data_IF_165198147397
#
_entry.id   IF_165198147397
#
_cell.length_a   1.000
_cell.length_b   1.000
_cell.length_c   1.000
_cell.angle_alpha   90.00
_cell.angle_beta   90.00
_cell.angle_gamma   90.00
#
_symmetry.space_group_name_H-M   'P 1'
#
loop_
_entity.id
_entity.type
_entity.pdbx_description
1 polymer ?
#
# COMPACT_ATOMS: atom_id res chain seq x y z
N UNK A 1 -53.24 -63.82 48.71
CA UNK A 1 -52.93 -62.74 49.37
C UNK A 1 -53.28 -61.65 48.46
N UNK A 2 -54.46 -61.11 49.51
CA UNK A 2 -55.00 -59.74 50.20
C UNK A 2 -54.78 -59.10 48.77
N UNK A 3 -56.09 -57.93 49.00
CA UNK A 3 -56.93 -58.00 49.83
C UNK A 3 -58.04 -56.80 48.99
N UNK A 4 -59.54 -57.10 49.13
CA UNK A 4 -60.00 -56.70 50.34
C UNK A 4 -59.86 -54.85 50.00
N UNK A 5 -60.44 -54.08 48.92
CA UNK A 5 -60.67 -52.92 48.52
C UNK A 5 -62.12 -52.60 48.35
N UNK A 6 -63.35 -53.10 49.18
CA UNK A 6 -63.97 -52.01 49.88
C UNK A 6 -64.48 -50.88 49.04
N UNK A 7 -65.67 -50.86 48.46
CA UNK A 7 -66.84 -50.06 48.65
C UNK A 7 -65.71 -48.67 48.15
N UNK A 8 -65.95 -48.12 46.74
CA UNK A 8 -66.16 -47.22 45.94
C UNK A 8 -67.22 -47.33 45.21
N UNK A 9 -68.72 -46.83 45.53
CA UNK A 9 -69.77 -46.85 44.71
C UNK A 9 -69.18 -46.72 43.00
N UNK A 10 -69.43 -47.23 42.21
CA UNK A 10 -69.15 -47.45 40.98
C UNK A 10 -69.13 -46.24 40.68
N UNK A 11 -67.82 -45.30 40.70
CA UNK A 11 -68.57 -43.94 40.16
C UNK A 11 -69.25 -44.06 38.92
N UNK A 12 -70.05 -43.00 38.37
CA UNK A 12 -70.83 -43.13 37.26
C UNK A 12 -69.51 -42.39 36.11
N UNK A 13 -68.81 -42.08 36.52
CA UNK A 13 -67.43 -42.19 35.46
C UNK A 13 -66.14 -42.82 35.21
N UNK A 14 -66.57 -44.20 35.87
CA UNK A 14 -65.63 -44.93 35.84
C UNK A 14 -65.41 -45.89 34.17
N UNK A 15 -64.28 -45.62 33.85
CA UNK A 15 -64.28 -46.48 32.27
C UNK A 15 -64.33 -47.67 32.44
N UNK A 16 -64.96 -48.58 33.37
CA UNK A 16 -65.37 -49.92 33.37
C UNK A 16 -67.15 -49.57 33.97
N UNK A 17 -67.55 -49.32 34.10
CA UNK A 17 -69.17 -49.09 34.36
C UNK A 17 -69.36 -50.04 34.11
N UNK A 18 -70.25 -51.12 35.00
CA UNK A 18 -70.73 -52.28 34.57
C UNK A 18 -72.48 -51.97 35.21
N UNK A 19 -73.22 -51.67 34.51
CA UNK A 19 -74.77 -50.90 35.41
C UNK A 19 -75.11 -52.74 36.10
N UNK A 20 -74.98 -53.31 35.43
CA UNK A 20 -75.54 -54.55 36.36
C UNK A 20 -75.06 -54.90 37.55
N UNK A 21 -74.16 -54.74 37.65
CA UNK A 21 -73.18 -54.92 39.34
C UNK A 21 -73.62 -53.62 40.19
N UNK A 22 -73.87 -52.48 39.65
CA UNK A 22 -74.31 -51.67 40.27
C UNK A 22 -75.65 -51.25 40.59
N UNK A 23 -76.93 -51.76 39.94
CA UNK A 23 -78.42 -52.06 39.78
C UNK A 23 -78.39 -53.47 41.50
N UNK A 24 -77.48 -54.62 41.18
CA UNK A 24 -77.51 -55.39 42.25
C UNK A 24 -77.32 -54.56 43.57
N UNK A 25 -76.10 -54.16 43.77
CA UNK A 25 -75.44 -52.93 44.56
C UNK A 25 -77.32 -52.68 45.42
N UNK A 26 -77.43 -51.91 44.39
CA UNK A 26 -78.75 -50.68 44.96
C UNK A 26 -79.65 -50.97 45.31
N UNK A 27 -80.31 -52.73 44.66
CA UNK A 27 -81.55 -53.60 45.29
C UNK A 27 -81.05 -54.80 45.51
N UNK A 28 -80.31 -54.69 46.66
CA UNK A 28 -79.35 -55.74 46.82
C UNK A 28 -80.63 -56.97 47.72
N UNK A 29 -82.04 -56.70 48.28
CA UNK A 29 -82.85 -57.68 49.21
C UNK A 29 -84.16 -57.36 48.15
N UNK A 30 -84.75 -58.42 48.12
CA UNK A 30 -85.87 -58.05 47.69
C UNK A 30 -87.08 -56.85 47.45
N UNK A 31 -87.09 -56.37 49.47
CA UNK A 31 -87.76 -55.22 49.84
C UNK A 31 -87.45 -54.39 49.35
N UNK A 32 -86.07 -54.15 48.75
CA UNK A 32 -85.52 -52.81 47.78
C UNK A 32 -86.37 -52.57 46.72
N UNK A 33 -86.85 -53.53 45.91
CA UNK A 33 -87.45 -53.37 44.59
C UNK A 33 -89.20 -52.50 44.66
N UNK A 34 -89.70 -52.63 45.73
CA UNK A 34 -90.88 -50.99 46.02
C UNK A 34 -90.20 -49.75 45.78
N UNK A 35 -89.03 -49.77 46.06
CA UNK A 35 -88.62 -48.42 45.65
C UNK A 35 -87.84 -48.08 44.08
N UNK A 36 -88.50 -49.02 43.06
CA UNK A 36 -88.02 -49.13 41.75
C UNK A 36 -88.45 -48.14 40.98
N UNK A 37 -89.89 -47.82 41.54
CA UNK A 37 -90.85 -46.86 40.48
C UNK A 37 -89.92 -45.19 41.13
N UNK A 38 -89.83 -44.77 41.91
CA UNK A 38 -89.36 -43.64 42.72
C UNK A 38 -87.96 -43.45 42.32
N UNK A 39 -86.95 -44.39 42.19
CA UNK A 39 -86.00 -44.44 41.48
C UNK A 39 -85.36 -44.04 40.18
N UNK A 40 -86.53 -44.79 39.20
CA UNK A 40 -86.83 -44.82 37.79
C UNK A 40 -87.28 -43.31 37.41
N UNK A 41 -87.84 -42.96 38.31
CA UNK A 41 -88.29 -41.26 37.88
C UNK A 41 -87.30 -40.45 38.53
N UNK A 42 -86.31 -40.77 39.26
CA UNK A 42 -85.54 -39.40 39.63
C UNK A 42 -84.15 -39.86 38.61
N UNK A 43 -84.09 -40.84 37.97
CA UNK A 43 -83.37 -41.19 36.76
C UNK A 43 -83.69 -40.44 35.40
N UNK A 44 -84.81 -41.43 35.47
CA UNK A 44 -85.09 -40.52 34.46
C UNK A 44 -85.44 -38.56 34.57
N UNK A 45 -85.50 -37.81 35.31
CA UNK A 45 -85.57 -36.64 35.55
C UNK A 45 -83.93 -36.12 35.36
N UNK A 46 -83.04 -36.74 36.10
CA UNK A 46 -81.75 -36.42 35.71
C UNK A 46 -80.95 -36.58 34.28
N UNK A 47 -81.75 -37.68 33.74
CA UNK A 47 -81.42 -37.98 32.05
C UNK A 47 -82.15 -36.96 31.50
N UNK A 48 -83.07 -36.38 31.66
CA UNK A 48 -83.78 -35.28 30.84
C UNK A 48 -83.21 -33.94 31.28
N UNK A 49 -82.46 -33.44 32.54
CA UNK A 49 -81.87 -32.58 32.68
C UNK A 49 -80.13 -32.48 31.92
N UNK A 50 -80.06 -33.72 32.11
CA UNK A 50 -78.71 -33.83 31.43
C UNK A 50 -78.69 -33.82 29.68
N UNK A 51 -79.97 -34.02 29.18
CA UNK A 51 -80.13 -34.23 27.76
C UNK A 51 -80.06 -32.25 27.77
N UNK A 52 -81.07 -32.01 28.29
CA UNK A 52 -81.38 -30.55 28.21
C UNK A 52 -79.81 -30.13 28.11
N UNK A 53 -78.98 -29.83 29.29
CA UNK A 53 -77.79 -29.49 29.60
C UNK A 53 -76.75 -29.47 27.91
N UNK A 54 -76.89 -30.92 27.55
CA UNK A 54 -76.11 -30.82 26.56
C UNK A 54 -76.39 -30.44 25.21
N UNK A 55 -78.20 -30.20 24.74
CA UNK A 55 -78.43 -29.85 23.97
C UNK A 55 -78.27 -28.20 24.30
N UNK A 56 -78.23 -27.88 25.25
CA UNK A 56 -77.78 -26.44 25.53
C UNK A 56 -76.32 -25.80 25.32
N UNK A 57 -75.71 -26.79 25.33
CA UNK A 57 -73.97 -27.02 25.34
C UNK A 57 -73.84 -27.25 23.75
N UNK A 58 -74.68 -27.95 22.83
CA UNK A 58 -74.61 -28.05 21.77
C UNK A 58 -75.14 -27.15 20.55
N UNK A 59 -76.04 -26.28 21.53
CA UNK A 59 -76.75 -25.22 21.10
C UNK A 59 -75.69 -24.02 20.94
N UNK A 60 -75.06 -23.64 22.04
CA UNK A 60 -73.84 -22.52 21.91
C UNK A 60 -73.07 -23.09 21.46
N UNK A 61 -72.33 -24.37 20.89
CA UNK A 61 -71.14 -24.42 20.11
C UNK A 61 -71.62 -24.49 18.86
N UNK A 62 -72.72 -25.16 18.67
CA UNK A 62 -73.35 -24.90 17.11
C UNK A 62 -73.63 -23.23 16.76
N UNK A 63 -73.86 -22.36 17.48
CA UNK A 63 -74.16 -20.76 17.37
C UNK A 63 -72.22 -20.26 17.57
N UNK A 64 -71.79 -21.52 18.14
CA UNK A 64 -70.13 -20.72 18.03
C UNK A 64 -69.08 -21.16 17.31
N UNK A 65 -69.65 -21.37 15.85
CA UNK A 65 -68.31 -21.88 14.81
C UNK A 65 -67.80 -20.54 14.12
N UNK A 66 -69.15 -19.46 14.13
CA UNK A 66 -68.00 -18.54 13.80
C UNK A 66 -67.29 -17.89 14.54
N UNK A 67 -67.22 -18.08 15.79
CA UNK A 67 -65.95 -17.71 16.71
C UNK A 67 -64.46 -18.44 16.16
N UNK A 68 -64.77 -19.79 15.76
CA UNK A 68 -63.61 -20.49 15.29
C UNK A 68 -63.17 -19.83 13.43
N UNK A 69 -64.05 -20.16 13.04
CA UNK A 69 -63.77 -19.35 11.85
C UNK A 69 -63.52 -17.91 12.01
N UNK A 70 -63.67 -16.80 12.45
CA UNK A 70 -63.46 -15.93 12.97
C UNK A 70 -61.99 -15.87 13.38
N UNK A 71 -61.69 -16.61 14.46
CA UNK A 71 -60.11 -16.80 14.93
C UNK A 71 -58.99 -17.22 13.89
N UNK A 72 -59.62 -18.11 12.77
CA UNK A 72 -59.07 -18.41 11.50
C UNK A 72 -58.83 -17.74 10.31
N UNK A 73 -59.72 -16.89 9.64
CA UNK A 73 -59.81 -15.82 9.14
C UNK A 73 -58.76 -14.19 9.90
N UNK A 74 -59.01 -14.30 11.07
CA UNK A 74 -57.99 -13.24 11.45
C UNK A 74 -56.64 -13.52 11.50
N UNK A 75 -56.28 -14.88 12.02
CA UNK A 75 -55.05 -15.38 11.88
C UNK A 75 -53.97 -15.65 10.29
N UNK A 76 -55.05 -16.13 9.48
CA UNK A 76 -54.97 -16.10 7.69
C UNK A 76 -54.81 -14.38 7.60
N UNK A 77 -55.15 -13.02 8.00
CA UNK A 77 -54.99 -11.60 7.92
C UNK A 77 -53.36 -11.48 8.51
N UNK A 78 -53.35 -12.01 9.73
CA UNK A 78 -52.63 -11.46 10.48
C UNK A 78 -51.06 -12.03 9.96
N UNK A 79 -51.00 -13.22 9.24
CA UNK A 79 -50.07 -14.25 8.27
C UNK A 79 -49.87 -13.30 6.95
N UNK A 80 -50.59 -13.43 6.41
CA UNK A 80 -50.88 -12.18 5.49
C UNK A 80 -50.19 -11.08 5.57
N UNK A 81 -50.58 -10.17 6.32
CA UNK A 81 -49.73 -8.78 7.47
C UNK A 81 -48.36 -8.81 7.57
N UNK A 82 -48.15 -10.28 8.05
CA UNK A 82 -46.42 -10.75 8.33
C UNK A 82 -45.57 -11.10 7.33
N UNK A 83 -46.19 -11.75 6.51
CA UNK A 83 -45.27 -11.72 4.79
C UNK A 83 -45.50 -10.40 4.49
N UNK A 84 -46.33 -9.69 4.00
CA UNK A 84 -46.36 -8.21 3.76
C UNK A 84 -45.03 -7.59 4.27
N UNK A 85 -45.01 -7.66 5.74
CA UNK A 85 -43.41 -7.07 6.55
C UNK A 85 -42.16 -7.92 6.35
N UNK A 86 -42.62 -8.74 6.37
CA UNK A 86 -41.42 -9.73 5.57
C UNK A 86 -40.74 -9.06 4.45
N UNK A 87 -41.68 -9.10 3.62
CA UNK A 87 -41.06 -8.69 2.00
C UNK A 87 -40.88 -7.30 1.95
N UNK A 88 -41.56 -6.24 2.76
CA UNK A 88 -41.10 -4.84 2.54
C UNK A 88 -39.78 -4.63 3.36
N UNK A 89 -39.56 -5.52 4.88
CA UNK A 89 -38.06 -5.50 5.04
C UNK A 89 -36.68 -6.39 4.48
N UNK A 90 -36.84 -7.51 3.37
CA UNK A 90 -36.40 -7.91 2.59
C UNK A 90 -35.76 -6.67 1.35
N UNK A 91 -36.87 -6.17 0.80
CA UNK A 91 -36.92 -5.13 -0.04
C UNK A 91 -36.06 -3.96 0.57
N UNK A 92 -36.27 -3.57 1.84
CA UNK A 92 -35.68 -2.37 2.09
C UNK A 92 -34.09 -2.67 2.61
N UNK A 93 -33.90 -3.95 2.89
CA UNK A 93 -32.44 -4.54 2.91
C UNK A 93 -31.71 -5.10 1.49
N UNK A 94 -31.89 -4.90 0.91
CA UNK A 94 -31.69 -5.29 -0.83
C UNK A 94 -31.51 -3.85 -0.93
N UNK A 95 -32.00 -3.16 -0.99
CA UNK A 95 -32.36 -1.87 -1.35
C UNK A 95 -30.68 -1.18 -0.76
N UNK A 96 -30.35 -1.11 0.59
CA UNK A 96 -29.44 -0.83 1.78
C UNK A 96 -28.00 -1.38 1.39
N UNK A 97 -28.62 -2.71 1.27
CA UNK A 97 -27.43 -3.40 0.79
C UNK A 97 -26.66 -2.74 -0.56
N UNK A 98 -27.45 -2.39 -1.82
CA UNK A 98 -27.29 -1.71 -3.23
C UNK A 98 -26.55 -0.49 -2.55
N UNK A 99 -27.18 0.15 -1.58
CA UNK A 99 -27.07 2.04 -2.00
C UNK A 99 -25.25 1.87 -0.75
N UNK A 100 -25.34 0.79 0.47
CA UNK A 100 -23.76 0.73 0.36
C UNK A 100 -22.92 -0.08 0.01
N UNK A 101 -23.08 -0.61 -1.17
CA UNK A 101 -22.22 -1.18 -2.07
C UNK A 101 -21.25 0.20 -3.06
N UNK A 102 -22.64 0.64 -3.48
CA UNK A 102 -22.73 2.14 -4.08
C UNK A 102 -21.69 3.12 -3.60
N UNK A 103 -22.32 3.38 -2.31
CA UNK A 103 -21.60 4.15 -1.53
C UNK A 103 -19.75 3.77 -1.89
N UNK A 104 -19.63 2.76 -0.89
CA UNK A 104 -18.26 2.24 -0.89
C UNK A 104 -17.19 1.66 -1.96
N UNK A 105 -17.50 1.61 -3.04
CA UNK A 105 -17.16 1.60 -4.65
C UNK A 105 -17.15 3.51 -4.76
N UNK A 106 -17.62 4.35 -4.30
CA UNK A 106 -17.44 5.73 -4.37
C UNK A 106 -16.07 6.17 -3.90
N UNK A 107 -16.33 5.49 -2.37
CA UNK A 107 -15.30 5.74 -1.67
C UNK A 107 -14.19 5.27 -1.97
N UNK A 108 -13.96 4.17 -2.48
CA UNK A 108 -12.66 3.98 -2.57
C UNK A 108 -11.95 4.63 -3.67
N UNK A 109 -13.31 4.65 -4.94
CA UNK A 109 -12.30 5.59 -5.73
C UNK A 109 -12.14 6.79 -5.23
N UNK A 110 -12.45 7.86 -4.72
CA UNK A 110 -12.16 8.96 -3.52
C UNK A 110 -10.61 8.49 -3.45
N UNK A 111 -10.44 7.46 -2.41
CA UNK A 111 -9.18 7.24 -2.15
C UNK A 111 -8.06 7.48 -2.89
N UNK A 112 -8.24 6.02 -4.23
CA UNK A 112 -8.05 6.32 -5.02
C UNK A 112 -7.60 7.20 -6.00
N UNK A 113 -7.82 8.63 -6.04
CA UNK A 113 -8.03 9.78 -6.89
C UNK A 113 -7.19 10.82 -5.58
N UNK A 114 -7.12 10.60 -4.38
CA UNK A 114 -6.28 10.82 -3.51
C UNK A 114 -5.08 10.83 -3.18
N UNK A 115 -5.07 9.45 -3.18
CA UNK A 115 -3.68 8.94 -3.56
C UNK A 115 -2.70 8.94 -4.78
N UNK A 116 -3.37 9.41 -5.80
CA UNK A 116 -3.10 9.70 -7.45
C UNK A 116 -2.38 11.25 -7.33
N UNK A 117 -3.49 11.88 -6.33
CA UNK A 117 -3.06 13.69 -6.58
C UNK A 117 -1.98 13.69 -5.37
N UNK A 118 -1.73 13.02 -4.46
CA UNK A 118 -0.69 13.30 -2.98
C UNK A 118 0.56 12.80 -3.81
N UNK A 119 0.50 11.51 -4.60
CA UNK A 119 1.71 11.21 -5.78
C UNK A 119 2.01 12.18 -6.73
N UNK A 120 1.17 12.46 -7.16
CA UNK A 120 1.13 13.60 -8.21
C UNK A 120 1.87 15.36 -7.65
N UNK A 121 0.77 15.69 -6.78
CA UNK A 121 1.91 16.82 -5.74
C UNK A 121 3.18 16.56 -5.32
N UNK A 122 3.79 15.27 -4.90
CA UNK A 122 4.71 15.39 -4.21
C UNK A 122 5.65 15.01 -5.29
N UNK A 123 5.43 14.38 -6.33
CA UNK A 123 6.30 14.78 -7.97
C UNK A 123 6.59 16.22 -8.04
N UNK A 124 5.60 16.60 -8.33
CA UNK A 124 6.23 18.02 -8.92
C UNK A 124 6.88 18.65 -7.81
N UNK A 125 6.47 18.75 -6.69
CA UNK A 125 6.90 19.63 -5.97
C UNK A 125 8.53 19.06 -5.62
N UNK A 126 8.92 17.89 -5.84
CA UNK A 126 10.34 17.71 -5.93
C UNK A 126 11.22 18.13 -7.34
N UNK A 127 10.34 17.89 -8.36
CA UNK A 127 10.72 18.57 -9.52
C UNK A 127 10.70 20.29 -9.74
N UNK A 128 10.04 20.92 -8.50
CA UNK A 128 10.68 22.51 -8.67
C UNK A 128 11.65 22.45 -7.73
N UNK A 129 11.63 21.56 -6.14
CA UNK A 129 13.26 21.19 -5.52
C UNK A 129 14.26 21.41 -6.57
N UNK A 130 14.07 20.40 -7.61
CA UNK A 130 14.82 20.19 -8.37
C UNK A 130 15.89 21.07 -9.63
N UNK A 131 14.87 21.68 -10.27
CA UNK A 131 14.86 22.83 -10.94
C UNK A 131 15.63 24.02 -10.17
N UNK A 132 15.30 24.34 -8.85
CA UNK A 132 15.57 25.42 -8.74
C UNK A 132 17.09 25.51 -8.08
N UNK A 133 16.77 24.35 -7.62
CA UNK A 133 18.59 23.46 -6.79
C UNK A 133 19.55 23.60 -8.18
N UNK A 134 18.98 23.33 -9.11
CA UNK A 134 19.77 23.40 -10.45
C UNK A 134 20.20 24.54 -11.23
N UNK A 135 19.46 25.53 -10.84
CA UNK A 135 19.25 27.09 -10.95
C UNK A 135 20.44 27.74 -10.36
N UNK A 136 20.02 27.55 -8.96
CA UNK A 136 20.58 27.52 -8.16
C UNK A 136 22.41 27.37 -7.84
N UNK A 137 22.76 26.37 -7.92
CA UNK A 137 23.98 25.57 -8.92
C UNK A 137 24.80 26.11 -9.73
N UNK A 138 24.01 26.62 -10.97
CA UNK A 138 24.59 27.39 -12.20
C UNK A 138 24.94 28.52 -11.99
N UNK A 139 24.06 29.37 -11.12
CA UNK A 139 24.80 30.40 -10.67
C UNK A 139 25.82 30.85 -9.84
N UNK A 140 26.08 29.39 -8.80
CA UNK A 140 27.49 29.30 -7.85
C UNK A 140 28.29 28.50 -8.85
N UNK A 141 28.03 28.26 -9.57
CA UNK A 141 29.06 27.86 -10.37
C UNK A 141 29.74 28.16 -11.40
N UNK A 142 29.00 29.34 -12.05
CA UNK A 142 29.48 30.61 -12.52
C UNK A 142 30.30 31.62 -11.46
N UNK A 143 30.44 32.23 -10.12
CA UNK A 143 30.80 32.58 -9.60
C UNK A 143 31.92 32.00 -8.53
N UNK A 144 32.08 30.83 -9.30
CA UNK A 144 32.96 30.04 -7.90
C UNK A 144 32.93 30.05 -6.64
N UNK A 145 31.81 29.50 -5.82
CA UNK A 145 31.60 29.39 -4.88
C UNK A 145 31.47 28.12 -4.95
N UNK A 146 32.77 27.42 -4.74
CA UNK A 146 32.80 25.48 -4.65
C UNK A 146 32.28 25.12 -3.16
N UNK A 147 32.28 25.55 -1.76
CA UNK A 147 31.95 24.84 -0.94
C UNK A 147 30.45 24.81 -1.08
N UNK A 148 29.51 25.82 -1.93
CA UNK A 148 27.92 25.72 -1.54
C UNK A 148 27.72 24.99 -2.58
N UNK A 149 28.35 25.30 -3.90
CA UNK A 149 28.46 24.11 -4.99
C UNK A 149 28.14 22.98 -4.57
N UNK A 150 29.47 21.91 -3.73
CA UNK A 150 29.21 20.87 -3.23
C UNK A 150 28.28 20.28 -2.79
N UNK A 151 27.80 21.09 -1.68
CA UNK A 151 26.62 20.89 -0.92
C UNK A 151 25.43 20.42 -1.79
N UNK A 152 25.12 21.52 -2.54
CA UNK A 152 24.12 21.78 -3.70
C UNK A 152 23.92 20.80 -4.88
N UNK A 153 25.40 20.63 -5.53
CA UNK A 153 25.41 19.37 -6.69
C UNK A 153 24.92 17.76 -5.74
N UNK A 154 25.52 17.65 -5.16
CA UNK A 154 24.75 16.36 -3.65
C UNK A 154 23.47 16.25 -3.71
N UNK A 155 22.75 17.53 -3.30
CA UNK A 155 21.49 17.48 -3.31
C UNK A 155 20.31 17.14 -4.67
N UNK A 156 21.19 17.87 -5.46
CA UNK A 156 20.66 17.73 -7.22
C UNK A 156 20.60 16.27 -7.50
N UNK A 157 22.34 16.02 -7.31
CA UNK A 157 22.07 14.57 -7.65
C UNK A 157 20.90 12.88 -6.50
N UNK A 158 21.08 13.59 -5.41
CA UNK A 158 20.12 12.71 -4.63
C UNK A 158 18.43 12.86 -5.37
N UNK A 159 18.06 14.07 -5.98
CA UNK A 159 17.12 13.75 -6.30
C UNK A 159 16.60 13.46 -7.83
N UNK A 160 17.83 13.93 -8.13
CA UNK A 160 17.96 13.44 -9.79
C UNK A 160 18.22 11.84 -9.69
N UNK A 161 18.08 11.26 -8.30
CA UNK A 161 17.65 9.46 -8.45
C UNK A 161 16.40 8.84 -8.44
N UNK A 162 15.78 10.16 -7.33
CA UNK A 162 13.87 9.75 -7.19
C UNK A 162 13.53 10.17 -8.88
N UNK A 163 13.91 10.88 -9.70
CA UNK A 163 13.09 10.78 -10.97
C UNK A 163 13.92 9.48 -12.40
N UNK A 164 14.90 8.65 -11.90
CA UNK A 164 15.25 7.76 -12.88
C UNK A 164 13.85 6.92 -13.62
N UNK A 165 12.74 6.87 -12.62
CA UNK A 165 11.61 6.06 -13.60
C UNK A 165 11.19 7.23 -14.13
N UNK A 166 11.17 8.39 -14.26
CA UNK A 166 10.54 9.52 -14.86
C UNK A 166 11.41 9.82 -16.64
N UNK A 167 12.31 8.87 -16.70
CA UNK A 167 12.66 9.05 -18.43
C UNK A 167 12.48 9.21 -19.36
N UNK A 168 11.49 8.65 -19.18
CA UNK A 168 10.21 8.44 -20.18
C UNK A 168 9.90 10.08 -20.93
N UNK A 169 9.65 10.62 -19.72
CA UNK A 169 9.42 12.41 -20.05
C UNK A 169 10.28 13.09 -20.47
N UNK A 170 10.39 13.70 -21.32
CA UNK A 170 11.57 14.39 -22.22
C UNK A 170 11.66 15.26 -21.95
N UNK A 171 10.91 16.30 -20.64
CA UNK A 171 11.41 17.61 -20.07
C UNK A 171 12.65 17.10 -18.86
N UNK A 172 12.05 15.85 -18.31
CA UNK A 172 12.99 15.55 -17.13
C UNK A 172 14.10 14.71 -18.18
N UNK A 173 14.28 14.03 -18.60
CA UNK A 173 15.68 13.93 -19.67
C UNK A 173 16.40 14.98 -20.06
N UNK A 174 16.11 15.89 -20.29
CA UNK A 174 16.71 17.21 -20.64
C UNK A 174 16.95 17.88 -19.29
N UNK A 175 16.50 18.18 -18.36
CA UNK A 175 17.18 18.63 -17.20
C UNK A 175 18.29 17.40 -16.72
N UNK A 176 18.34 16.50 -16.74
CA UNK A 176 19.10 15.24 -16.27
C UNK A 176 20.30 15.61 -17.11
N UNK A 177 20.06 15.69 -18.71
CA UNK A 177 21.41 16.15 -19.37
C UNK A 177 22.32 17.56 -19.03
N UNK A 178 21.10 18.19 -18.77
CA UNK A 178 22.06 19.24 -18.60
C UNK A 178 22.86 19.67 -16.77
N UNK A 179 22.39 18.74 -16.21
CA UNK A 179 22.90 18.44 -14.84
C UNK A 179 24.36 17.53 -15.64
N UNK A 180 24.23 16.80 -16.25
CA UNK A 180 25.25 15.98 -16.48
C UNK A 180 26.41 16.98 -17.22
N UNK A 181 26.32 17.89 -17.75
CA UNK A 181 26.93 18.79 -18.63
C UNK A 181 27.30 19.86 -17.74
N UNK A 182 26.51 20.30 -16.57
CA UNK A 182 26.84 21.13 -15.70
C UNK A 182 28.17 20.88 -14.90
N UNK A 183 28.15 19.17 -14.28
CA UNK A 183 28.76 18.48 -13.98
C UNK A 183 30.57 18.16 -14.70
N UNK A 184 30.39 18.00 -15.39
CA UNK A 184 31.57 18.30 -16.90
C UNK A 184 31.97 19.05 -16.62
N UNK A 185 31.09 20.60 -16.89
CA UNK A 185 31.83 22.10 -16.71
C UNK A 185 32.41 22.69 -15.11
N UNK A 186 31.87 21.78 -14.23
CA UNK A 186 32.45 21.96 -12.93
C UNK A 186 33.33 21.25 -12.95
N UNK A 187 33.68 19.77 -13.45
CA UNK A 187 35.14 19.12 -13.28
C UNK A 187 36.25 19.93 -13.68
N UNK A 188 35.93 20.50 -15.70
CA UNK A 188 36.64 20.94 -15.94
C UNK A 188 37.01 22.12 -15.16
N UNK A 189 36.49 23.10 -14.65
CA UNK A 189 36.82 24.83 -13.72
C UNK A 189 37.95 24.35 -12.72
N UNK A 190 37.32 22.94 -12.06
CA UNK A 190 38.07 22.81 -11.15
C UNK A 190 39.72 22.34 -11.43
N UNK A 191 39.83 21.33 -12.15
CA UNK A 191 40.87 21.44 -12.86
C UNK A 191 41.58 22.39 -13.46
N UNK A 192 40.56 23.45 -13.99
CA UNK A 192 41.62 24.58 -14.53
C UNK A 192 42.32 25.52 -13.46
N UNK A 193 41.68 25.42 -11.95
CA UNK A 193 41.57 26.50 -11.19
C UNK A 193 43.23 26.03 -10.46
N UNK A 194 43.35 24.38 -10.26
CA UNK A 194 44.42 23.47 -9.88
C UNK A 194 45.80 23.80 -11.05
N UNK A 195 45.44 24.02 -12.21
CA UNK A 195 46.73 24.34 -13.25
C UNK A 195 46.91 25.46 -13.23
N UNK A 196 45.81 26.68 -13.51
CA UNK A 196 46.45 28.37 -13.30
C UNK A 196 47.37 28.02 -11.57
N UNK A 197 46.96 27.72 -10.67
CA UNK A 197 47.62 27.94 -9.24
C UNK A 197 48.76 27.72 -9.27
N UNK A 198 49.36 26.39 -9.64
CA UNK A 198 50.55 25.66 -10.15
C UNK A 198 51.34 26.67 -11.17
N UNK A 199 50.75 26.40 -12.81
CA UNK A 199 51.34 27.25 -13.44
C UNK A 199 51.99 28.33 -13.29
N UNK A 200 51.36 28.98 -12.19
CA UNK A 200 52.04 30.47 -11.65
C UNK A 200 52.63 30.56 -10.02
N UNK A 201 52.94 29.14 -9.57
CA UNK A 201 53.18 29.23 -8.31
C UNK A 201 52.67 29.87 -6.95
N UNK A 202 50.76 29.97 -7.26
CA UNK A 202 50.37 30.55 -6.65
C UNK A 202 49.13 30.15 -5.93
N UNK A 203 49.82 28.29 -5.51
CA UNK A 203 49.36 27.29 -4.56
C UNK A 203 48.73 28.10 -3.47
N UNK A 204 49.81 28.91 -2.71
CA UNK A 204 50.01 29.59 -1.04
C UNK A 204 48.71 30.78 -1.14
N UNK A 205 48.35 31.27 -1.66
CA UNK A 205 47.48 32.12 -2.11
C UNK A 205 45.94 31.86 -2.55
N UNK A 206 45.86 30.89 -3.39
CA UNK A 206 44.38 30.37 -3.30
C UNK A 206 44.37 29.16 -3.67
N UNK A 207 45.08 28.98 -1.85
CA UNK A 207 44.74 27.43 -1.01
C UNK A 207 43.00 27.27 -0.70
N UNK A 208 42.62 28.22 0.47
CA UNK A 208 41.67 27.90 0.39
C UNK A 208 40.48 27.66 -0.10
N UNK A 209 40.42 28.52 -1.72
CA UNK A 209 39.78 28.43 -2.72
C UNK A 209 39.43 26.78 -3.48
N UNK A 210 40.78 26.36 -3.44
CA UNK A 210 41.57 25.03 -3.80
C UNK A 210 40.75 23.81 -3.00
N UNK A 211 41.08 24.07 -1.57
CA UNK A 211 40.20 23.08 -0.59
C UNK A 211 38.61 23.09 -0.93
N UNK A 212 38.35 24.11 -0.94
CA UNK A 212 37.04 24.14 -1.27
C UNK A 212 36.18 23.17 -2.80
N UNK A 213 37.43 23.81 -3.49
CA UNK A 213 37.17 22.97 -4.98
C UNK A 213 37.55 21.56 -4.75
N UNK A 214 38.20 21.31 -3.83
CA UNK A 214 37.96 19.49 -3.56
C UNK A 214 36.89 19.27 -2.80
N UNK A 215 36.14 19.78 -2.45
CA UNK A 215 34.81 19.29 -1.60
C UNK A 215 33.67 18.92 -3.01
N UNK A 216 34.00 19.92 -4.14
CA UNK A 216 33.07 19.77 -5.63
C UNK A 216 33.90 18.44 -6.22
N UNK A 217 34.89 18.51 -5.92
CA UNK A 217 35.87 17.14 -6.18
C UNK A 217 35.21 16.00 -5.76
N UNK A 218 34.72 15.85 -4.40
CA UNK A 218 34.10 14.58 -3.71
C UNK A 218 32.76 14.04 -3.79
N UNK A 219 32.03 15.31 -4.30
CA UNK A 219 30.79 15.37 -4.70
C UNK A 219 30.80 14.89 -6.28
N UNK A 220 31.51 15.45 -7.21
CA UNK A 220 31.40 14.41 -8.22
C UNK A 220 31.84 13.37 -8.23
N UNK A 221 32.61 12.54 -7.81
CA UNK A 221 32.73 10.89 -7.24
C UNK A 221 33.80 10.52 -7.61
N UNK A 222 34.67 9.50 -6.96
CA UNK A 222 35.85 8.97 -7.51
C UNK A 222 37.16 9.07 -8.27
N UNK A 223 36.31 8.76 -9.54
CA UNK A 223 36.50 9.29 -11.07
C UNK A 223 37.53 10.81 -11.31
N UNK A 224 36.73 11.74 -10.71
CA UNK A 224 37.34 13.39 -10.88
C UNK A 224 38.35 13.34 -9.73
N UNK A 225 38.04 12.51 -8.13
CA UNK A 225 39.24 12.77 -7.75
C UNK A 225 40.57 12.21 -8.16
N UNK A 226 40.41 10.69 -8.94
CA UNK A 226 41.32 10.04 -9.00
C UNK A 226 42.32 10.85 -10.65
N UNK A 227 41.55 11.50 -11.34
CA UNK A 227 42.09 12.27 -12.60
C UNK A 227 42.95 13.20 -11.82
N UNK A 228 42.42 14.08 -10.45
CA UNK A 228 43.15 15.28 -10.63
C UNK A 228 44.05 14.93 -9.60
N UNK A 229 44.38 13.21 -9.05
CA UNK A 229 45.08 13.27 -8.60
C UNK A 229 46.78 12.15 -9.39
N UNK A 230 45.98 11.90 -10.69
CA UNK A 230 46.51 11.31 -11.54
C UNK A 230 47.48 12.52 -12.09
N UNK A 231 46.95 13.48 -12.61
CA UNK A 231 47.66 14.57 -12.97
C UNK A 231 48.37 15.06 -11.97
N UNK A 232 48.34 15.33 -11.28
CA UNK A 232 49.20 15.59 -10.17
C UNK A 232 50.35 15.10 -10.01
N UNK A 233 50.80 13.68 -9.78
CA UNK A 233 51.43 13.20 -9.96
C UNK A 233 52.42 13.00 -11.30
N UNK A 234 51.35 13.22 -12.18
CA UNK A 234 51.86 13.41 -13.63
C UNK A 234 53.04 14.35 -13.71
N UNK A 235 52.55 15.93 -13.01
CA UNK A 235 53.01 16.95 -13.37
C UNK A 235 54.57 16.90 -12.37
N UNK A 236 54.42 16.37 -11.08
CA UNK A 236 55.46 16.82 -9.85
C UNK A 236 56.38 15.64 -10.65
N UNK A 237 56.33 14.56 -11.57
CA UNK A 237 56.60 13.23 -12.09
C UNK A 237 57.68 13.59 -13.30
N UNK A 238 57.38 15.17 -13.57
CA UNK A 238 57.62 15.84 -15.19
C UNK A 238 59.27 16.01 -15.18
N UNK A 239 59.25 17.22 -14.07
CA UNK A 239 60.50 17.48 -13.49
C UNK A 239 61.63 16.54 -13.26
N UNK A 240 61.17 15.46 -12.72
CA UNK A 240 62.07 14.09 -12.44
C UNK A 240 62.30 13.21 -13.86
N UNK A 241 61.18 13.05 -14.50
CA UNK A 241 61.79 12.52 -15.79
C UNK A 241 62.38 13.53 -16.60
N UNK A 242 62.26 14.56 -17.02
CA UNK A 242 63.29 15.11 -17.72
C UNK A 242 64.62 15.64 -17.20
N UNK A 243 65.18 15.69 -15.56
CA UNK A 243 66.27 15.05 -15.22
C UNK A 243 67.52 13.79 -15.42
N UNK A 244 66.24 12.74 -15.59
CA UNK A 244 66.60 11.64 -15.22
C UNK A 244 66.67 11.32 -16.66
N UNK A 245 66.16 11.52 -17.52
CA UNK A 245 66.09 11.33 -19.18
C UNK A 245 67.14 12.04 -19.57
N UNK A 246 67.57 13.43 -19.27
CA UNK A 246 69.09 14.33 -19.65
C UNK A 246 70.08 13.89 -19.16
N UNK A 247 70.03 12.74 -17.65
CA UNK A 247 71.28 12.03 -17.41
C UNK A 247 71.42 10.84 -18.39
N UNK A 248 70.16 10.13 -19.17
CA UNK A 248 70.53 8.90 -19.36
C UNK A 248 70.79 9.22 -21.20
N UNK A 249 70.61 10.46 -21.26
CA UNK A 249 71.10 11.03 -22.86
C UNK A 249 72.03 11.95 -23.20
N UNK A 250 72.29 12.24 -22.14
CA UNK A 250 73.98 12.96 -22.02
C UNK A 250 75.13 12.17 -21.65
N UNK A 251 74.92 10.83 -21.24
CA UNK A 251 76.05 9.97 -21.31
C UNK A 251 76.15 9.08 -23.03
N UNK A 252 75.31 10.17 -24.02
CA UNK A 252 75.16 9.30 -24.94
C UNK A 252 75.89 10.90 -26.30
N UNK A 253 75.87 11.97 -25.53
CA UNK A 253 76.28 12.85 -26.89
C UNK A 253 76.94 14.28 -25.71
N UNK A 254 78.04 14.08 -25.28
CA UNK A 254 78.97 14.89 -25.21
C UNK A 254 79.06 16.13 -26.29
N UNK A 255 78.47 17.43 -26.47
CA UNK A 255 78.78 18.29 -27.27
C UNK A 255 77.89 19.52 -27.26
N UNK A 256 78.39 20.15 -26.65
CA UNK A 256 78.25 22.10 -26.32
C UNK A 256 76.63 22.71 -26.57
N UNK A 257 76.28 23.60 -25.24
CA UNK A 257 75.95 24.76 -26.25
C UNK A 257 74.78 25.57 -24.77
N UNK A 258 75.12 26.30 -24.38
CA UNK A 258 74.53 27.22 -23.50
C UNK A 258 73.30 27.91 -24.22
N UNK A 259 72.59 28.13 -23.42
CA UNK A 259 71.00 29.36 -24.18
C UNK A 259 70.17 29.33 -22.53
N UNK A 260 70.34 29.49 -21.62
CA UNK A 260 69.03 30.15 -20.62
C UNK A 260 68.80 30.98 -20.71
N UNK A 261 67.61 31.49 -20.83
CA UNK A 261 66.90 32.88 -20.64
C UNK A 261 65.85 33.60 -21.26
N UNK A 262 65.86 32.48 -22.22
CA UNK A 262 64.30 32.39 -22.93
C UNK A 262 63.06 31.54 -22.82
N UNK A 263 63.64 30.42 -21.93
CA UNK A 263 63.18 29.13 -21.72
C UNK A 263 61.97 29.04 -20.83
N UNK A 264 61.60 30.24 -19.94
CA UNK A 264 60.52 30.08 -18.82
C UNK A 264 59.26 30.41 -19.19
N UNK A 265 59.82 31.62 -20.22
CA UNK A 265 57.76 31.51 -20.42
C UNK A 265 57.05 30.57 -21.78
N UNK A 266 58.26 29.76 -22.47
CA UNK A 266 58.09 29.02 -23.00
C UNK A 266 57.34 27.45 -22.91
N UNK A 267 58.19 27.46 -21.75
CA UNK A 267 58.42 26.08 -20.98
C UNK A 267 56.56 26.33 -20.15
N UNK A 268 56.07 27.36 -19.76
CA UNK A 268 54.82 27.47 -19.14
C UNK A 268 53.86 27.23 -20.04
N UNK A 269 53.98 27.98 -21.40
CA UNK A 269 53.03 27.98 -22.48
C UNK A 269 52.79 26.57 -22.84
N UNK A 270 54.14 25.91 -22.99
CA UNK A 270 54.10 23.98 -23.49
C UNK A 270 53.44 23.76 -22.50
N UNK A 271 53.42 23.67 -20.94
CA UNK A 271 53.25 23.05 -19.83
C UNK A 271 51.48 23.49 -20.00
N UNK A 272 51.13 24.55 -20.37
CA UNK A 272 49.75 24.83 -20.43
C UNK A 272 48.77 23.74 -21.21
N UNK A 273 49.94 24.38 -22.29
CA UNK A 273 49.30 23.26 -23.96
C UNK A 273 49.17 21.79 -23.59
N UNK A 274 50.35 20.91 -22.60
CA UNK A 274 50.54 19.70 -22.66
C UNK A 274 49.59 19.30 -21.57
N UNK A 275 49.28 20.67 -20.52
CA UNK A 275 48.09 19.69 -19.57
C UNK A 275 46.42 20.12 -19.94
N UNK A 276 46.49 20.69 -20.73
CA UNK A 276 45.17 20.83 -21.30
C UNK A 276 44.74 19.84 -22.70
N UNK A 277 46.12 19.05 -22.73
CA UNK A 277 45.96 18.00 -23.57
C UNK A 277 45.61 16.56 -22.63
N UNK A 278 46.31 16.92 -21.91
CA UNK A 278 46.12 15.39 -20.31
C UNK A 278 44.51 15.28 -20.21
N UNK A 279 43.89 16.35 -19.53
CA UNK A 279 42.59 16.34 -19.63
C UNK A 279 41.83 16.11 -20.82
N UNK A 280 42.27 16.49 -22.06
CA UNK A 280 41.14 16.53 -22.83
C UNK A 280 40.90 15.35 -23.52
N UNK A 281 42.64 14.53 -23.19
CA UNK A 281 42.27 13.34 -23.41
C UNK A 281 41.35 11.92 -22.98
N UNK A 282 41.45 12.43 -21.46
CA UNK A 282 40.91 11.21 -20.49
C UNK A 282 39.15 11.70 -20.53
N UNK A 283 39.17 12.97 -20.97
CA UNK A 283 37.32 13.56 -21.18
C UNK A 283 36.82 12.20 -22.20
N UNK A 284 37.96 12.33 -23.36
CA UNK A 284 36.75 11.58 -24.12
C UNK A 284 36.35 10.07 -23.84
N UNK A 285 36.85 9.56 -22.58
CA UNK A 285 36.55 8.01 -22.51
C UNK A 285 34.67 8.03 -21.38
N UNK A 286 34.51 9.33 -21.24
CA UNK A 286 33.53 8.95 -19.37
C UNK A 286 32.11 8.88 -20.26
N UNK A 287 32.10 9.51 -21.72
CA UNK A 287 31.09 9.10 -22.04
C UNK A 287 30.14 7.61 -22.68
N UNK A 288 30.68 6.69 -22.48
CA UNK A 288 30.42 5.76 -22.96
C UNK A 288 29.85 4.73 -21.89
N UNK A 289 30.40 5.07 -20.54
CA UNK A 289 29.95 4.20 -19.04
C UNK A 289 28.12 4.19 -18.47
N UNK A 290 27.90 5.63 -18.59
CA UNK A 290 26.14 5.74 -17.91
C UNK A 290 25.26 5.11 -18.87
N UNK A 291 25.36 4.42 -19.53
CA UNK A 291 23.98 3.94 -20.67
C UNK A 291 23.43 2.80 -20.57
N UNK A 292 24.22 2.00 -19.95
CA UNK A 292 24.59 -0.06 -19.86
C UNK A 292 24.48 -0.81 -18.51
N UNK A 293 23.22 -0.81 -18.00
CA UNK A 293 23.05 -1.65 -16.97
C UNK A 293 21.45 -1.44 -16.54
N UNK A 294 20.63 -2.19 -16.62
CA UNK A 294 20.56 -3.35 -17.08
C UNK A 294 19.40 -4.01 -17.77
N UNK A 295 19.56 -4.78 -18.86
CA UNK A 295 18.52 -5.48 -19.26
C UNK A 295 19.09 -6.66 -20.43
N UNK A 296 19.03 -7.95 -19.77
CA UNK A 296 18.75 -9.42 -20.22
C UNK A 296 19.33 -10.63 -19.15
N UNK A 297 18.03 -10.80 -18.28
CA UNK A 297 18.08 -12.18 -18.06
C UNK A 297 16.84 -12.47 -18.26
N UNK A 298 16.67 -13.35 -19.28
CA UNK A 298 16.18 -14.04 -20.11
C UNK A 298 15.03 -15.22 -19.27
N UNK A 299 14.04 -15.76 -20.17
CA UNK A 299 13.43 -16.76 -19.50
C UNK A 299 14.11 -18.32 -20.05
N UNK A 300 14.79 -18.73 -18.82
CA UNK A 300 14.74 -20.42 -18.66
C UNK A 300 13.26 -21.01 -18.80
N UNK A 301 13.23 -21.73 -20.21
CA UNK A 301 12.38 -22.68 -20.27
C UNK A 301 12.60 -24.08 -19.99
N UNK A 302 12.33 -25.21 -19.17
CA UNK A 302 12.77 -26.44 -18.18
C UNK A 302 11.26 -26.66 -18.33
N UNK A 303 11.17 -27.51 -18.53
CA UNK A 303 10.53 -28.70 -18.70
C UNK A 303 10.18 -30.07 -18.23
N UNK A 304 9.47 -30.57 -17.49
CA UNK A 304 9.58 -31.23 -15.96
C UNK A 304 8.81 -31.48 -14.89
N UNK A 305 7.60 -31.83 -14.35
CA UNK A 305 7.35 -33.07 -14.15
C UNK A 305 5.87 -33.76 -13.13
N UNK A 306 5.05 -34.12 -13.34
CA UNK A 306 4.08 -34.77 -12.79
C UNK A 306 3.03 -33.83 -12.50
#
# INVERSE_FOLDING_TARGET
MNGSTLTEPSSLDAVDYDPVRHLNLLFSTPASVGSLDPVCRTLQAHKDGLSDSIAELEAAQAYGPSASLERMQNAQAELAGMFQRIESVRTRALQTERDITTMTADIKRLDGTKRNLTLSMTALKRLQMLTTAYEQLRGLARTRQYRECAGLLQAVLQLMRHFNSYRSIEQIAALSRNVSELQRELLEQVCEDFELAFARDDVAARRPVLVEACLVMDALGDNARARLVTWYVNTELREYRHVFRGAAGAAASSGLGVGAGAADKATINENLKNIGKFFRRDIGSLGARFGKRDASVGPGNGSGGD
#
